data_IF_910717990437
#
_entry.id   IF_910717990437
#
_cell.length_a   1.000
_cell.length_b   1.000
_cell.length_c   1.000
_cell.angle_alpha   90.00
_cell.angle_beta   90.00
_cell.angle_gamma   90.00
#
_symmetry.space_group_name_H-M   'P 1'
#
loop_
_entity.id
_entity.type
_entity.pdbx_description
1 polymer ?
#
# COMPACT_ATOMS: atom_id res chain seq x y z
N UNK A 1 -4.23 3.73 9.59
CA UNK A 1 -3.88 1.66 9.43
C UNK A 1 -3.20 1.98 7.86
N UNK A 2 -2.53 0.93 7.42
CA UNK A 2 -1.70 0.86 5.53
C UNK A 2 -2.51 -0.75 5.33
N UNK A 3 -3.13 -0.62 4.73
CA UNK A 3 -3.48 -1.96 4.11
C UNK A 3 -2.99 -2.62 2.64
N UNK A 4 -2.82 -3.86 2.22
CA UNK A 4 -2.24 -4.04 1.42
C UNK A 4 -2.90 -5.50 0.80
N UNK A 5 -2.17 -5.77 -0.73
CA UNK A 5 -2.36 -7.38 -0.88
C UNK A 5 -1.45 -7.74 -1.26
N UNK A 6 -0.28 -8.49 -1.09
CA UNK A 6 1.09 -9.03 -1.43
C UNK A 6 0.51 -10.22 -2.09
N UNK A 7 1.00 -10.34 -3.67
CA UNK A 7 0.60 -12.12 -3.70
C UNK A 7 2.65 -12.74 -4.16
N UNK A 8 2.78 -13.61 -3.71
CA UNK A 8 3.90 -14.45 -3.42
C UNK A 8 3.65 -15.78 -4.72
N UNK A 9 4.60 -16.48 -4.78
CA UNK A 9 5.42 -17.93 -5.32
C UNK A 9 5.52 -19.16 -3.53
N UNK A 10 4.44 -19.43 -3.40
CA UNK A 10 4.85 -20.62 -2.10
C UNK A 10 5.28 -21.61 -2.84
N UNK A 11 6.62 -22.26 -2.41
CA UNK A 11 7.08 -23.60 -2.69
C UNK A 11 6.11 -24.81 -1.97
N UNK A 12 5.30 -25.55 -2.58
CA UNK A 12 5.08 -26.59 -1.75
C UNK A 12 5.70 -28.16 -2.70
N UNK A 13 6.23 -29.01 -1.50
CA UNK A 13 7.00 -29.79 -1.91
C UNK A 13 5.52 -31.06 -1.89
N UNK A 14 5.53 -31.50 -2.90
CA UNK A 14 4.01 -32.85 -2.66
C UNK A 14 5.12 -34.06 -2.74
N UNK A 15 4.99 -34.81 -1.26
CA UNK A 15 5.50 -36.11 -1.33
C UNK A 15 4.98 -37.05 -2.11
N UNK A 16 4.03 -37.00 -2.54
CA UNK A 16 2.85 -38.14 -3.31
C UNK A 16 3.77 -38.47 -4.94
N UNK A 17 3.84 -36.77 -5.53
CA UNK A 17 4.45 -36.94 -6.82
C UNK A 17 6.08 -36.67 -6.83
N UNK A 18 6.39 -36.47 -5.67
CA UNK A 18 8.04 -36.24 -5.65
C UNK A 18 7.99 -35.21 -6.65
N UNK A 19 7.30 -34.28 -6.46
CA UNK A 19 7.72 -32.71 -7.29
C UNK A 19 7.89 -31.33 -6.47
N UNK A 20 8.28 -30.34 -6.64
CA UNK A 20 7.84 -29.21 -6.31
C UNK A 20 6.72 -28.59 -7.11
N UNK A 21 5.71 -28.21 -6.22
CA UNK A 21 4.74 -27.25 -6.72
C UNK A 21 4.71 -26.32 -6.49
N UNK A 22 4.11 -24.76 -7.41
CA UNK A 22 4.31 -23.47 -7.33
C UNK A 22 2.99 -23.04 -6.85
N UNK A 23 2.85 -22.75 -5.85
CA UNK A 23 1.51 -22.30 -5.52
C UNK A 23 1.42 -20.46 -5.55
N UNK A 24 0.14 -19.85 -6.52
CA UNK A 24 0.02 -18.18 -6.24
C UNK A 24 -0.89 -18.50 -4.80
N UNK A 25 -0.16 -17.51 -4.20
CA UNK A 25 -0.87 -17.44 -2.72
C UNK A 25 -0.90 -15.95 -2.56
N UNK A 26 -1.71 -15.32 -1.61
CA UNK A 26 -2.09 -13.68 -1.59
C UNK A 26 -1.91 -13.65 -0.28
N UNK A 27 -1.18 -12.66 0.18
CA UNK A 27 -1.18 -12.32 1.78
C UNK A 27 -1.88 -10.63 1.31
N UNK A 28 -3.05 -10.95 3.00
CA UNK A 28 -3.46 -9.92 2.76
C UNK A 28 -3.45 -8.91 4.01
N UNK A 29 -2.60 -8.06 4.20
CA UNK A 29 -2.38 -7.38 5.26
C UNK A 29 -2.65 -5.74 6.27
N UNK A 30 -2.40 -5.29 6.78
CA UNK A 30 -2.93 -4.77 7.94
C UNK A 30 -1.87 -3.99 8.76
N UNK A 31 -1.13 -3.10 9.06
CA UNK A 31 -0.88 -2.69 10.03
C UNK A 31 -1.45 -1.72 10.50
N UNK A 32 -1.49 -1.03 11.73
CA UNK A 32 -2.10 0.28 12.83
C UNK A 32 -0.74 0.46 13.46
N UNK A 33 -1.14 1.98 14.03
CA UNK A 33 -0.08 2.67 14.76
C UNK A 33 -0.99 3.57 15.10
N UNK A 34 -0.66 4.17 16.25
CA UNK A 34 -1.45 5.74 16.84
C UNK A 34 -0.84 6.70 16.73
N UNK A 35 0.44 6.65 15.60
CA UNK A 35 0.83 8.01 15.60
C UNK A 35 2.59 8.18 14.50
N UNK A 36 3.65 9.16 15.14
CA UNK A 36 4.50 9.00 15.40
C UNK A 36 5.46 9.43 16.58
N UNK A 37 6.61 8.51 16.84
CA UNK A 37 6.89 8.32 18.25
C UNK A 37 8.24 9.70 18.41
N UNK A 38 7.56 10.61 18.83
CA UNK A 38 8.38 12.00 18.37
C UNK A 38 10.16 11.70 19.65
N UNK A 39 10.15 10.88 20.70
CA UNK A 39 11.28 10.64 21.22
C UNK A 39 12.41 9.86 20.19
N UNK A 40 11.50 9.15 19.65
CA UNK A 40 12.76 8.17 18.60
C UNK A 40 12.22 8.75 17.42
N UNK A 41 12.04 9.44 16.87
CA UNK A 41 12.07 10.34 16.04
C UNK A 41 12.95 11.46 15.29
N UNK A 42 14.46 10.86 14.89
CA UNK A 42 15.34 12.32 15.12
C UNK A 42 15.97 12.11 13.45
N UNK A 43 16.43 13.36 13.47
CA UNK A 43 17.19 13.94 11.93
C UNK A 43 16.22 13.04 11.07
N UNK A 44 15.03 13.60 10.77
CA UNK A 44 13.93 13.75 9.92
C UNK A 44 13.57 11.65 9.23
N UNK A 45 13.82 11.34 10.81
CA UNK A 45 13.32 9.52 10.25
C UNK A 45 12.69 9.51 11.45
N UNK A 46 11.14 9.44 10.71
CA UNK A 46 10.09 8.84 11.83
C UNK A 46 9.99 7.67 11.65
N UNK A 47 9.45 7.27 12.98
CA UNK A 47 9.23 5.97 13.64
C UNK A 47 7.59 6.29 14.02
N UNK A 48 7.32 4.79 13.93
CA UNK A 48 5.42 4.80 14.26
C UNK A 48 5.66 4.28 15.52
N UNK A 49 4.56 4.73 16.60
CA UNK A 49 4.22 4.59 17.67
C UNK A 49 3.69 3.26 17.75
N UNK A 50 3.45 2.27 18.36
CA UNK A 50 2.51 1.32 18.90
C UNK A 50 2.35 0.71 17.81
N UNK A 51 3.25 0.34 16.75
CA UNK A 51 3.07 -0.46 15.10
C UNK A 51 2.46 -1.82 16.20
N UNK A 52 1.64 -2.18 15.60
CA UNK A 52 1.33 -3.61 15.08
C UNK A 52 0.69 -4.08 13.49
N UNK A 53 1.02 -5.65 13.67
CA UNK A 53 1.16 -6.02 12.36
C UNK A 53 0.13 -7.08 11.92
N UNK A 54 -0.68 -7.32 11.27
CA UNK A 54 -2.32 -8.08 11.64
C UNK A 54 -1.83 -9.11 9.71
N UNK A 55 -1.45 -9.86 9.91
CA UNK A 55 -1.28 -10.94 8.43
C UNK A 55 -2.13 -11.99 8.02
N UNK A 56 -3.20 -12.75 7.10
CA UNK A 56 -3.74 -13.70 6.72
C UNK A 56 -2.85 -14.01 5.15
N UNK A 57 -3.08 -14.93 5.22
CA UNK A 57 -2.15 -15.95 3.23
C UNK A 57 -3.77 -16.51 3.63
N UNK A 58 -3.53 -16.52 2.18
CA UNK A 58 -4.39 -16.74 1.37
C UNK A 58 -3.90 -17.97 0.40
N UNK A 59 -3.70 -19.06 0.69
CA UNK A 59 -3.53 -20.44 -0.01
C UNK A 59 -4.46 -21.04 -0.97
N UNK A 60 -3.99 -21.38 -1.83
CA UNK A 60 -4.68 -22.00 -2.65
C UNK A 60 -5.54 -23.18 -2.07
N UNK A 61 -6.73 -23.26 -2.18
CA UNK A 61 -7.81 -24.19 -1.35
C UNK A 61 -8.00 -23.67 -0.33
N UNK A 62 -8.00 -22.85 0.49
CA UNK A 62 -8.43 -21.90 1.94
C UNK A 62 -9.19 -20.64 1.90
N UNK A 63 -10.59 -20.45 1.88
CA UNK A 63 -11.10 -19.41 2.16
C UNK A 63 -10.51 -18.61 3.58
N UNK A 64 -9.28 -18.06 3.54
CA UNK A 64 -8.94 -17.72 5.20
C UNK A 64 -8.68 -16.22 4.95
N UNK A 65 -9.61 -15.39 4.00
CA UNK A 65 -9.81 -14.52 3.99
C UNK A 65 -11.24 -13.94 4.19
N UNK A 66 -12.15 -15.28 4.66
CA UNK A 66 -13.77 -15.05 4.72
C UNK A 66 -13.74 -14.32 6.06
N UNK A 67 -14.01 -13.41 6.22
CA UNK A 67 -14.69 -12.88 7.15
C UNK A 67 -13.38 -12.00 8.35
N UNK A 68 -12.30 -11.72 7.16
CA UNK A 68 -11.20 -11.02 6.90
C UNK A 68 -11.24 -9.38 7.92
N UNK A 69 -12.48 -8.72 7.08
CA UNK A 69 -13.02 -7.99 8.13
C UNK A 69 -13.05 -7.75 9.87
N UNK A 70 -14.23 -9.10 9.92
CA UNK A 70 -14.67 -9.15 11.25
C UNK A 70 -12.95 -9.18 12.59
N UNK A 71 -12.18 -10.52 11.73
CA UNK A 71 -10.69 -11.17 11.82
C UNK A 71 -9.85 -9.31 12.15
N UNK A 72 -10.03 -8.41 11.48
CA UNK A 72 -9.22 -7.20 11.48
C UNK A 72 -10.07 -6.90 12.33
N UNK A 73 -11.51 -6.62 12.61
CA UNK A 73 -11.71 -5.82 13.93
C UNK A 73 -11.57 -6.48 15.34
N UNK A 74 -11.37 -7.34 15.43
CA UNK A 74 -10.97 -8.30 16.37
C UNK A 74 -9.75 -7.53 16.88
N UNK A 75 -8.77 -7.90 15.69
CA UNK A 75 -7.69 -7.80 16.33
C UNK A 75 -7.74 -5.83 17.08
N UNK A 76 -7.85 -4.89 15.86
CA UNK A 76 -7.64 -3.62 16.29
C UNK A 76 -8.40 -3.21 17.88
N UNK A 77 -9.56 -3.83 17.95
CA UNK A 77 -10.41 -3.59 19.73
C UNK A 77 -9.22 -3.72 20.60
N UNK A 78 -8.23 -5.72 20.35
CA UNK A 78 -7.57 -5.97 21.62
C UNK A 78 -6.65 -5.28 21.44
N UNK A 79 -5.93 -4.53 20.76
CA UNK A 79 -4.31 -3.90 20.71
C UNK A 79 -4.71 -2.20 20.67
N UNK A 80 -6.01 -1.89 20.35
CA UNK A 80 -5.81 -0.34 20.14
C UNK A 80 -7.40 0.47 20.95
N UNK A 81 -7.30 1.43 21.55
CA UNK A 81 -8.47 1.95 22.74
C UNK A 81 -9.13 2.53 21.36
N UNK A 82 -9.95 2.33 20.85
CA UNK A 82 -10.43 2.97 19.51
C UNK A 82 -11.74 3.90 19.80
N UNK A 83 -11.89 4.30 21.26
CA UNK A 83 -13.49 4.85 21.63
C UNK A 83 -13.46 6.14 21.63
N UNK A 84 -13.86 7.21 20.56
CA UNK A 84 -13.94 8.43 20.19
C UNK A 84 -12.85 9.09 19.26
N UNK A 85 -11.99 7.77 18.64
CA UNK A 85 -11.11 7.85 17.68
C UNK A 85 -11.12 7.85 16.33
N UNK A 86 -10.95 8.48 15.41
CA UNK A 86 -11.37 8.20 14.17
C UNK A 86 -10.06 7.30 13.29
N UNK A 87 -10.48 6.30 12.75
CA UNK A 87 -9.43 5.22 11.91
C UNK A 87 -8.99 6.09 10.77
N UNK A 88 -7.85 5.82 9.98
CA UNK A 88 -7.51 6.59 8.76
C UNK A 88 -6.99 5.53 8.09
N UNK A 89 -7.20 4.59 6.89
CA UNK A 89 -7.15 3.85 6.30
C UNK A 89 -6.16 4.41 4.86
N UNK A 90 -4.83 3.50 4.85
CA UNK A 90 -4.26 4.24 3.86
C UNK A 90 -4.18 2.76 3.02
N UNK A 91 -4.51 2.79 1.82
CA UNK A 91 -4.09 1.61 0.61
C UNK A 91 -4.43 2.33 -0.69
N UNK A 92 -4.47 1.10 -1.55
CA UNK A 92 -4.85 1.43 -3.34
C UNK A 92 -5.90 1.80 -3.60
N UNK A 93 -7.20 1.53 -2.56
CA UNK A 93 -8.38 1.95 -3.11
C UNK A 93 -9.05 0.38 -3.44
N UNK A 94 -9.03 -0.60 -3.65
CA UNK A 94 -9.58 -1.70 -3.65
C UNK A 94 -10.64 -2.07 -2.97
N UNK A 95 -11.93 -3.24 -3.98
CA UNK A 95 -13.04 -2.70 -3.67
C UNK A 95 -13.34 -3.21 -1.79
N UNK A 96 -12.43 -4.45 -1.30
CA UNK A 96 -12.36 -4.95 -0.15
C UNK A 96 -12.12 -3.74 1.08
N UNK A 97 -11.04 -2.99 0.46
CA UNK A 97 -10.53 -1.46 1.75
C UNK A 97 -11.72 -0.98 1.99
N UNK A 98 -12.82 -0.37 0.39
CA UNK A 98 -13.84 0.51 0.38
C UNK A 98 -15.11 -0.29 1.38
N UNK A 99 -14.76 -1.88 1.73
CA UNK A 99 -15.73 -2.51 2.15
C UNK A 99 -15.28 -2.06 3.72
N UNK A 100 -14.02 -2.35 4.24
CA UNK A 100 -13.89 -2.90 5.63
C UNK A 100 -14.11 -0.47 6.07
N UNK A 101 -13.19 0.47 5.12
CA UNK A 101 -13.75 1.41 5.74
C UNK A 101 -15.18 2.21 6.08
N UNK A 102 -16.12 1.82 5.18
CA UNK A 102 -17.44 1.90 5.48
C UNK A 102 -17.89 0.81 6.80
N UNK A 103 -17.53 -0.25 6.78
CA UNK A 103 -18.11 -0.49 8.02
C UNK A 103 -17.28 -0.22 9.28
N UNK A 104 -16.28 0.27 9.22
CA UNK A 104 -15.57 1.43 10.23
C UNK A 104 -15.61 2.67 10.19
N UNK A 105 -16.43 2.86 9.50
CA UNK A 105 -16.99 4.43 9.22
C UNK A 105 -15.72 5.45 9.11
N UNK A 106 -14.79 4.93 8.77
CA UNK A 106 -13.65 5.33 8.47
C UNK A 106 -12.76 6.07 7.10
N UNK A 107 -11.74 7.10 7.16
CA UNK A 107 -11.57 8.05 6.00
C UNK A 107 -10.38 6.87 5.26
N UNK A 108 -10.56 6.83 3.97
CA UNK A 108 -9.79 6.34 2.74
C UNK A 108 -9.06 7.44 2.41
N UNK A 109 -7.43 7.40 2.77
CA UNK A 109 -6.41 8.28 2.00
C UNK A 109 -5.76 7.11 1.20
N UNK A 110 -5.75 7.51 -0.17
CA UNK A 110 -4.49 6.38 -1.02
C UNK A 110 -2.87 6.53 -0.89
N UNK A 111 -2.12 5.91 -0.85
CA UNK A 111 -1.24 6.15 -0.38
C UNK A 111 -0.43 6.51 -1.33
N UNK A 112 0.97 7.34 -1.08
CA UNK A 112 1.98 8.25 -1.30
C UNK A 112 2.45 7.25 -3.02
N UNK A 113 2.41 5.55 -2.30
CA UNK A 113 2.75 5.02 -4.05
C UNK A 113 1.87 4.96 -5.26
N UNK A 114 0.54 4.66 -4.77
CA UNK A 114 -0.82 4.48 -5.52
C UNK A 114 -1.20 5.47 -6.27
N UNK A 115 -0.57 6.76 -5.20
CA UNK A 115 -1.14 8.45 -5.33
C UNK A 115 0.06 8.80 -6.88
N UNK A 116 1.35 8.38 -6.75
CA UNK A 116 2.07 8.53 -7.81
C UNK A 116 1.60 7.67 -9.05
N UNK A 117 2.01 6.55 -8.90
CA UNK A 117 1.16 5.79 -10.24
C UNK A 117 0.08 6.42 -10.89
N UNK A 118 -0.91 6.62 -10.02
CA UNK A 118 -2.22 7.14 -10.85
C UNK A 118 -1.73 8.46 -11.25
N UNK A 119 -1.01 9.62 -10.63
CA UNK A 119 -1.05 10.76 -11.47
C UNK A 119 0.03 10.60 -12.13
N UNK A 120 0.95 9.47 -12.58
CA UNK A 120 1.87 9.02 -14.00
C UNK A 120 0.71 8.57 -14.73
N UNK A 121 -0.52 8.09 -14.79
CA UNK A 121 -0.98 7.48 -15.29
C UNK A 121 -1.77 8.30 -16.02
N UNK A 122 -2.17 9.53 -15.34
CA UNK A 122 -3.12 10.36 -15.92
C UNK A 122 -2.10 11.38 -16.49
N UNK A 123 -0.79 11.74 -16.30
CA UNK A 123 -0.25 12.84 -16.99
C UNK A 123 0.71 11.99 -17.41
N UNK A 124 0.93 12.21 -18.92
CA UNK A 124 1.86 11.45 -19.94
C UNK A 124 3.25 12.12 -19.50
N UNK A 125 3.35 11.97 -18.72
CA UNK A 125 5.60 12.37 -18.23
C UNK A 125 5.94 11.74 -18.87
N UNK A 126 6.29 11.87 -20.41
CA UNK A 126 7.15 11.00 -21.15
C UNK A 126 8.53 11.14 -20.21
N UNK A 127 9.26 9.74 -19.99
CA UNK A 127 10.30 9.63 -19.48
C UNK A 127 10.98 10.77 -20.15
N UNK A 128 11.61 11.58 -20.10
CA UNK A 128 12.95 12.22 -20.82
C UNK A 128 13.67 11.20 -21.34
N UNK A 129 14.17 10.99 -22.20
CA UNK A 129 15.59 9.71 -22.83
C UNK A 129 16.11 10.49 -22.66
N UNK A 130 16.79 10.84 -21.31
CA UNK A 130 18.06 11.64 -21.10
C UNK A 130 19.03 11.09 -22.14
N UNK A 131 19.21 11.56 -23.34
CA UNK A 131 19.92 11.37 -24.28
C UNK A 131 20.61 12.66 -24.36
N UNK A 132 20.99 13.12 -23.72
CA UNK A 132 22.11 14.65 -24.23
C UNK A 132 22.88 14.47 -22.79
N UNK A 133 24.04 14.40 -23.10
CA UNK A 133 24.82 14.90 -21.68
C UNK A 133 24.95 16.10 -22.01
N UNK A 134 23.98 17.00 -21.12
CA UNK A 134 23.88 18.01 -20.49
C UNK A 134 23.48 17.94 -19.01
N UNK A 135 24.03 18.48 -18.35
CA UNK A 135 23.74 18.70 -16.57
C UNK A 135 22.83 20.15 -16.58
N UNK A 136 21.28 19.99 -16.86
CA UNK A 136 20.36 20.43 -16.24
C UNK A 136 20.66 20.28 -14.74
N UNK A 137 19.84 21.28 -14.40
CA UNK A 137 20.40 21.84 -13.16
C UNK A 137 18.52 21.56 -12.75
N UNK A 138 18.50 21.32 -11.47
CA UNK A 138 16.85 21.02 -10.68
C UNK A 138 15.70 21.57 -11.45
N UNK A 139 16.04 23.00 -11.42
CA UNK A 139 14.71 23.85 -11.99
C UNK A 139 14.58 23.60 -13.50
N UNK A 140 15.70 22.98 -14.22
CA UNK A 140 15.26 23.29 -15.63
C UNK A 140 14.54 21.81 -15.90
N UNK A 141 14.54 20.86 -15.44
CA UNK A 141 13.89 19.33 -15.02
C UNK A 141 12.85 19.95 -14.88
N UNK A 142 12.23 20.64 -13.60
CA UNK A 142 11.35 21.09 -13.00
C UNK A 142 10.36 21.56 -14.34
N UNK A 143 10.59 22.51 -14.74
CA UNK A 143 10.36 23.69 -15.82
C UNK A 143 9.76 22.74 -17.05
N UNK A 144 10.77 22.09 -17.45
CA UNK A 144 10.51 21.18 -18.91
C UNK A 144 9.15 19.94 -18.95
N UNK A 145 8.99 19.36 -17.63
CA UNK A 145 7.93 18.61 -17.09
C UNK A 145 6.71 19.04 -17.41
N UNK A 146 6.79 20.53 -16.91
CA UNK A 146 4.98 21.22 -16.84
C UNK A 146 4.98 21.59 -18.81
N UNK A 147 5.95 22.26 -19.07
CA UNK A 147 5.37 23.11 -20.79
C UNK A 147 5.42 21.92 -21.52
N UNK A 148 5.55 20.62 -21.23
CA UNK A 148 5.71 19.52 -22.88
C UNK A 148 3.95 19.33 -22.70
N UNK A 149 3.09 19.31 -21.88
CA UNK A 149 1.57 19.68 -22.50
C UNK A 149 0.54 20.03 -22.90
N UNK A 150 1.30 21.33 -23.02
CA UNK A 150 0.54 22.14 -23.75
C UNK A 150 1.01 22.31 -25.25
N UNK A 151 2.13 21.98 -26.08
CA UNK A 151 2.51 21.90 -27.16
C UNK A 151 2.14 20.88 -28.17
N UNK A 152 1.28 19.70 -27.87
CA UNK A 152 1.41 18.57 -29.12
C UNK A 152 -0.15 18.32 -29.21
N UNK A 153 -1.19 19.66 -28.87
CA UNK A 153 -2.45 20.02 -29.56
C UNK A 153 -2.34 20.81 -30.83
N UNK A 154 -1.84 20.48 -31.39
CA UNK A 154 -2.26 21.33 -32.88
C UNK A 154 -1.58 20.17 -34.32
#
# INVERSE_FOLDING_TARGET
MGVDDTYTNIFNYNKKLRKKEISKSTIRMAYAHTGFDEKKSINNRRFLRDKKLFMILNDKGKNELHNYDQKLYKFLNENYELKNKKLIILGDGASWIKTIASQFHSDIVLDEFHLKKYLHQCFSFRRFKLKTKGYLNSVEIKKRAIYYDFGSIY
#
